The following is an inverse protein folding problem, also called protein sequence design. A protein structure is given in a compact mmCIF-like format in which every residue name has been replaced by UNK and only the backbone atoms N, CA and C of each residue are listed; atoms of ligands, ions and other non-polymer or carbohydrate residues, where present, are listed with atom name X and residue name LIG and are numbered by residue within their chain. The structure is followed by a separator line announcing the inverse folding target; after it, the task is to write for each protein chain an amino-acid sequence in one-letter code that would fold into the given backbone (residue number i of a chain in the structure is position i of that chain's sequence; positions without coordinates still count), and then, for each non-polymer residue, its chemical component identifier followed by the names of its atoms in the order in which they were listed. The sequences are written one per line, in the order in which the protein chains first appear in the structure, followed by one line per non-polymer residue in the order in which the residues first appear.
data_IF_137368215704
#
_entry.id   IF_137368215704
#
_cell.length_a   1.000
_cell.length_b   1.000
_cell.length_c   1.000
_cell.angle_alpha   90.00
_cell.angle_beta   90.00
_cell.angle_gamma   90.00
#
_symmetry.space_group_name_H-M   'P 1'
#
loop_
_entity.id
_entity.type
_entity.pdbx_description
1 polymer ?
#
# COMPACT_ATOMS: atom_id res chain seq x y z
N UNK A 1 79.96 32.98 3.23
CA UNK A 1 79.53 32.18 1.84
C UNK A 1 78.87 30.93 2.82
N UNK A 2 77.74 30.61 1.73
CA UNK A 2 77.22 29.47 2.23
C UNK A 2 76.24 29.33 3.44
N UNK A 3 75.41 29.47 2.79
CA UNK A 3 74.16 28.86 3.72
C UNK A 3 73.53 27.25 4.11
N UNK A 4 72.67 26.93 4.71
CA UNK A 4 72.17 25.89 5.46
C UNK A 4 71.31 25.76 6.01
N UNK A 5 69.96 25.73 5.10
CA UNK A 5 68.24 26.47 5.57
C UNK A 5 67.88 25.02 6.42
N UNK A 6 67.18 25.52 7.72
CA UNK A 6 66.66 24.75 8.63
C UNK A 6 64.80 24.55 8.14
N UNK A 7 65.14 23.82 7.68
CA UNK A 7 62.74 23.65 7.31
C UNK A 7 62.12 22.72 8.61
N UNK A 8 61.72 23.02 9.60
CA UNK A 8 60.97 22.16 10.51
C UNK A 8 59.79 21.37 9.61
N UNK A 9 60.15 20.53 9.89
CA UNK A 9 58.68 19.50 9.37
C UNK A 9 57.34 19.75 10.16
N UNK A 10 56.55 20.40 9.57
CA UNK A 10 54.92 20.75 10.19
C UNK A 10 54.46 19.13 10.50
N UNK A 11 54.37 18.99 11.33
CA UNK A 11 53.30 17.70 11.91
C UNK A 11 51.56 18.28 11.63
N UNK A 12 50.61 18.61 10.63
CA UNK A 12 49.47 18.91 10.35
C UNK A 12 48.53 17.22 10.97
N UNK A 13 48.44 17.54 12.17
CA UNK A 13 47.32 16.89 12.87
C UNK A 13 45.85 17.44 12.03
N UNK A 14 45.41 16.63 11.04
CA UNK A 14 44.20 16.29 10.78
C UNK A 14 43.08 16.12 11.71
N UNK A 15 42.79 16.81 12.39
CA UNK A 15 41.58 16.48 13.71
C UNK A 15 40.36 16.21 12.66
N UNK A 16 39.90 14.88 11.97
CA UNK A 16 38.74 14.12 11.90
C UNK A 16 37.80 14.34 12.33
N UNK A 17 36.91 15.75 12.55
CA UNK A 17 35.75 16.06 13.23
C UNK A 17 34.84 14.90 12.11
N UNK A 18 35.15 13.51 12.71
CA UNK A 18 34.08 12.70 12.41
C UNK A 18 33.07 13.21 13.21
N UNK A 19 31.48 13.43 12.19
CA UNK A 19 30.56 13.95 12.76
C UNK A 19 29.93 12.68 13.87
N UNK A 20 30.04 12.70 15.03
CA UNK A 20 29.87 11.18 15.78
C UNK A 20 28.39 11.05 15.40
N UNK A 21 27.90 9.85 15.05
CA UNK A 21 26.57 9.89 14.51
C UNK A 21 25.43 9.69 15.83
N UNK A 22 24.52 10.42 16.22
CA UNK A 22 23.30 10.32 17.30
C UNK A 22 23.41 8.70 17.91
N UNK A 23 24.02 8.39 19.21
CA UNK A 23 23.39 6.96 19.82
C UNK A 23 22.04 7.26 19.42
N UNK A 24 21.55 6.07 18.61
CA UNK A 24 20.21 4.86 19.14
C UNK A 24 19.89 5.06 20.82
N UNK A 25 19.00 6.05 21.06
CA UNK A 25 18.24 5.44 22.42
C UNK A 25 17.34 4.14 21.92
N UNK A 26 17.84 3.45 22.42
CA UNK A 26 17.44 1.74 22.51
C UNK A 26 16.18 1.93 23.31
N UNK A 27 16.09 2.11 24.01
CA UNK A 27 14.30 1.77 24.79
C UNK A 27 13.39 2.62 23.78
N UNK A 28 13.75 4.00 23.20
CA UNK A 28 13.02 4.84 22.80
C UNK A 28 12.74 4.35 21.16
N UNK A 29 13.70 3.49 20.38
CA UNK A 29 13.77 2.95 19.30
C UNK A 29 12.48 1.53 19.05
N UNK A 30 12.59 1.10 20.76
CA UNK A 30 12.10 -0.49 20.71
C UNK A 30 10.50 -0.03 20.67
N UNK A 31 10.05 1.15 21.59
CA UNK A 31 8.68 1.71 21.99
C UNK A 31 8.05 2.11 20.51
N UNK A 32 9.02 2.83 19.63
CA UNK A 32 8.67 3.54 18.64
C UNK A 32 8.21 2.35 17.60
N UNK A 33 9.25 1.11 17.52
CA UNK A 33 8.87 0.22 16.68
C UNK A 33 7.48 -0.62 16.96
N UNK A 34 7.51 -0.83 18.54
CA UNK A 34 6.25 -1.89 19.28
C UNK A 34 4.89 -1.20 18.79
N UNK A 35 4.98 0.56 19.19
CA UNK A 35 3.63 1.42 18.83
C UNK A 35 3.27 0.79 17.40
N UNK A 36 4.30 1.37 16.50
CA UNK A 36 4.03 0.74 15.12
C UNK A 36 3.28 -0.15 14.29
N UNK A 37 4.02 -1.47 15.25
CA UNK A 37 3.39 -2.87 15.02
C UNK A 37 2.09 -2.86 15.34
N UNK A 38 1.49 -2.53 16.66
CA UNK A 38 0.39 -2.42 17.23
C UNK A 38 -0.83 -1.70 15.80
N UNK A 39 -0.13 -0.26 15.88
CA UNK A 39 -1.02 0.86 15.13
C UNK A 39 -0.84 -0.12 13.34
N UNK A 40 -0.29 -0.94 12.91
CA UNK A 40 -0.11 -2.03 11.54
C UNK A 40 -1.20 -2.55 11.88
N UNK A 41 -1.36 -3.67 13.01
CA UNK A 41 -2.46 -4.16 13.26
C UNK A 41 -3.78 -3.75 12.99
N UNK A 42 -4.16 -2.65 14.05
CA UNK A 42 -5.32 -2.21 13.92
C UNK A 42 -5.83 -2.07 12.75
N UNK A 43 -4.93 -0.95 11.50
CA UNK A 43 -5.33 -0.32 10.23
C UNK A 43 -5.42 -1.76 9.48
N UNK A 44 -4.74 -2.95 9.85
CA UNK A 44 -5.18 -3.99 9.15
C UNK A 44 -6.26 -4.86 9.66
N UNK A 45 -6.89 -4.78 10.58
CA UNK A 45 -8.12 -5.03 11.19
C UNK A 45 -9.43 -4.15 11.40
N UNK A 46 -9.27 -3.05 11.00
CA UNK A 46 -10.08 -1.76 10.33
C UNK A 46 -11.42 -2.52 10.00
N UNK A 47 -12.47 -1.54 10.00
CA UNK A 47 -13.27 -2.21 9.39
C UNK A 47 -13.67 -2.12 7.70
N UNK A 48 -12.49 -1.29 7.37
CA UNK A 48 -12.21 -1.01 6.13
C UNK A 48 -10.67 -1.55 5.45
N UNK A 49 -10.00 -2.11 6.60
CA UNK A 49 -8.55 -2.84 6.70
C UNK A 49 -8.48 -3.44 5.24
N UNK A 50 -6.88 -3.64 5.38
CA UNK A 50 -7.13 -4.65 4.22
C UNK A 50 -7.51 -6.69 4.05
N UNK A 51 -7.71 -6.82 5.66
CA UNK A 51 -8.22 -8.65 5.51
C UNK A 51 -9.57 -8.43 5.54
N UNK A 52 -10.27 -7.44 5.63
CA UNK A 52 -11.59 -7.61 4.78
C UNK A 52 -11.67 -7.69 3.30
N UNK A 53 -10.69 -7.27 2.87
CA UNK A 53 -10.31 -7.48 1.03
C UNK A 53 -10.93 -9.12 0.81
N UNK A 54 -12.01 -9.62 -0.21
CA UNK A 54 -12.41 -10.89 -0.44
C UNK A 54 -12.66 -11.11 -2.04
N UNK A 55 -12.43 -10.45 -2.87
CA UNK A 55 -12.10 -10.43 -4.10
C UNK A 55 -11.68 -8.99 -4.57
N UNK A 56 -11.42 -10.01 -6.11
CA UNK A 56 -11.01 -8.65 -7.00
C UNK A 56 -11.71 -9.34 -8.09
N UNK A 57 -12.08 -8.63 -8.99
CA UNK A 57 -12.71 -8.80 -10.38
C UNK A 57 -12.28 -7.85 -11.44
N UNK A 58 -11.54 -7.56 -12.34
CA UNK A 58 -10.78 -7.10 -13.68
C UNK A 58 -12.27 -7.25 -14.46
N UNK A 59 -12.44 -5.78 -14.64
CA UNK A 59 -13.49 -5.37 -15.55
C UNK A 59 -13.10 -5.06 -17.24
N UNK A 60 -13.73 -5.20 -17.69
CA UNK A 60 -13.81 -5.05 -19.94
C UNK A 60 -15.29 -4.00 -20.15
N UNK A 61 -14.83 -3.59 -21.39
CA UNK A 61 -16.26 -2.77 -21.31
C UNK A 61 -17.36 -4.20 -21.57
N UNK A 62 -18.79 -3.30 -21.35
CA UNK A 62 -19.73 -4.93 -20.74
C UNK A 62 -20.60 -4.84 -19.45
N UNK A 63 -21.34 -5.27 -19.09
CA UNK A 63 -22.48 -5.66 -18.34
C UNK A 63 -21.73 -6.63 -17.47
N UNK A 64 -21.99 -6.45 -16.15
CA UNK A 64 -21.22 -7.70 -15.18
C UNK A 64 -22.07 -8.00 -13.84
N UNK A 65 -23.03 -8.93 -14.12
CA UNK A 65 -24.10 -9.34 -12.30
C UNK A 65 -23.08 -9.24 -11.38
N UNK A 66 -23.57 -8.70 -10.20
CA UNK A 66 -23.28 -9.41 -8.88
C UNK A 66 -24.19 -9.98 -8.04
N UNK A 67 -24.42 -10.79 -7.18
CA UNK A 67 -24.90 -11.44 -6.22
C UNK A 67 -24.63 -12.81 -5.75
N UNK A 68 -24.97 -13.44 -4.87
CA UNK A 68 -24.80 -14.73 -4.53
C UNK A 68 -25.27 -15.77 -5.30
N UNK A 69 -26.30 -15.60 -6.28
CA UNK A 69 -26.09 -16.21 -7.26
C UNK A 69 -25.24 -16.78 -8.15
N UNK A 70 -24.95 -18.23 -8.34
CA UNK A 70 -24.32 -18.85 -8.94
C UNK A 70 -24.62 -18.26 -10.89
N UNK A 71 -25.13 -17.95 -11.13
CA UNK A 71 -25.76 -16.85 -12.59
C UNK A 71 -24.88 -15.69 -12.32
N UNK A 72 -24.68 -15.06 -11.61
CA UNK A 72 -23.96 -13.56 -11.54
C UNK A 72 -22.37 -14.11 -12.29
N UNK A 73 -22.04 -13.08 -12.79
CA UNK A 73 -20.62 -12.90 -13.81
C UNK A 73 -19.63 -12.74 -12.15
N UNK A 74 -20.27 -12.08 -11.18
CA UNK A 74 -19.09 -11.91 -9.85
C UNK A 74 -20.37 -12.35 -8.96
N UNK A 75 -19.74 -13.97 -8.63
CA UNK A 75 -20.39 -14.16 -7.32
C UNK A 75 -19.59 -14.05 -5.99
N UNK A 76 -20.39 -13.73 -4.57
CA UNK A 76 -20.53 -13.18 -3.25
C UNK A 76 -20.96 -14.12 -2.51
N UNK A 77 -20.70 -14.33 -1.32
CA UNK A 77 -20.95 -14.95 -0.29
C UNK A 77 -22.50 -14.82 -0.22
N UNK A 78 -23.21 -16.15 0.27
CA UNK A 78 -24.49 -16.64 0.15
C UNK A 78 -25.16 -15.72 1.28
N UNK A 79 -24.69 -15.10 2.29
CA UNK A 79 -25.16 -14.46 2.84
C UNK A 79 -25.81 -12.83 2.00
N UNK A 80 -25.59 -12.29 1.03
CA UNK A 80 -25.73 -11.43 -0.26
C UNK A 80 -27.13 -11.81 -0.37
N UNK A 81 -27.49 -10.64 -0.96
CA UNK A 81 -29.05 -10.89 -2.20
C UNK A 81 -28.49 -12.02 -3.38
N UNK A 82 -29.75 -12.38 -3.91
CA UNK A 82 -29.14 -13.70 -5.11
C UNK A 82 -28.79 -12.78 -6.29
N UNK A 83 -29.29 -11.70 -7.03
CA UNK A 83 -28.74 -10.54 -7.67
C UNK A 83 -28.86 -9.43 -6.73
N UNK A 84 -27.58 -8.80 -6.94
CA UNK A 84 -27.51 -7.39 -6.23
C UNK A 84 -28.09 -6.29 -7.10
N UNK A 85 -27.27 -6.68 -8.41
CA UNK A 85 -27.00 -5.93 -9.25
C UNK A 85 -25.89 -5.50 -10.78
N UNK A 86 -25.74 -4.68 -11.32
CA UNK A 86 -25.21 -4.63 -12.28
C UNK A 86 -23.96 -3.85 -12.40
N UNK A 87 -22.94 -3.78 -12.80
CA UNK A 87 -21.96 -2.92 -13.25
C UNK A 87 -22.01 -3.01 -15.02
N UNK A 88 -22.08 -1.20 -15.51
CA UNK A 88 -22.37 -1.24 -16.64
C UNK A 88 -20.85 -0.62 -17.10
N UNK A 89 -20.29 -1.07 -17.95
CA UNK A 89 -18.35 -0.46 -17.94
C UNK A 89 -18.44 0.13 -19.43
N UNK A 90 -17.95 1.55 -20.07
CA UNK A 90 -18.04 1.80 -20.75
C UNK A 90 -16.62 2.65 -20.93
N UNK A 91 -17.13 3.38 -21.71
CA UNK A 91 -15.77 5.10 -22.15
C UNK A 91 -16.12 5.80 -21.01
N UNK A 92 -17.32 6.05 -20.77
CA UNK A 92 -17.80 6.92 -19.60
C UNK A 92 -17.29 6.53 -18.37
N UNK A 93 -17.17 5.60 -18.19
CA UNK A 93 -16.83 5.08 -16.85
C UNK A 93 -17.70 3.38 -16.45
N UNK A 94 -17.98 3.60 -15.15
CA UNK A 94 -18.37 2.72 -14.78
C UNK A 94 -19.60 3.14 -13.85
N UNK A 95 -20.61 2.45 -14.24
CA UNK A 95 -22.02 2.79 -13.55
C UNK A 95 -22.68 1.73 -12.86
N UNK A 96 -23.41 1.85 -11.63
CA UNK A 96 -24.06 0.43 -10.75
C UNK A 96 -25.39 0.43 -10.54
N UNK A 97 -26.11 -0.68 -11.47
CA UNK A 97 -27.63 -0.52 -11.16
C UNK A 97 -28.20 -1.42 -10.22
N UNK A 98 -29.00 -1.19 -9.15
CA UNK A 98 -29.43 -1.80 -7.90
C UNK A 98 -30.39 -3.14 -8.78
N UNK A 99 -30.64 -4.11 -7.98
CA UNK A 99 -31.58 -4.99 -9.00
C UNK A 99 -32.86 -4.23 -7.50
N UNK A 100 -34.26 -4.43 -8.71
CA UNK A 100 -35.92 -4.30 -7.49
C UNK A 100 -35.97 -4.86 -6.17
N UNK A 101 -35.70 -4.61 -5.53
CA UNK A 101 -35.93 -5.18 -3.64
C UNK A 101 -34.91 -5.49 -3.01
N UNK A 102 -33.66 -4.76 -3.96
CA UNK A 102 -32.45 -4.87 -2.77
C UNK A 102 -32.47 -3.28 -2.33
N UNK A 103 -31.53 -3.35 -1.33
CA UNK A 103 -30.93 -2.51 -0.51
C UNK A 103 -29.34 -2.18 -0.83
N UNK A 104 -29.16 -0.95 -1.16
CA UNK A 104 -27.30 -0.57 -1.75
C UNK A 104 -27.48 0.66 -0.92
N UNK A 105 -26.38 0.73 -0.24
CA UNK A 105 -26.18 2.13 0.50
C UNK A 105 -24.83 2.77 0.07
N UNK A 106 -25.17 3.53 -0.20
CA UNK A 106 -23.18 4.58 0.09
C UNK A 106 -23.28 5.49 0.92
N UNK A 107 -22.70 5.94 1.95
CA UNK A 107 -22.70 6.58 2.83
C UNK A 107 -24.18 6.34 3.87
N UNK A 108 -24.16 5.18 4.06
CA UNK A 108 -25.65 5.14 4.96
C UNK A 108 -26.81 5.52 3.94
N UNK A 109 -26.72 6.41 3.02
CA UNK A 109 -28.70 6.48 2.26
C UNK A 109 -28.27 5.23 1.10
N UNK A 110 -29.11 5.21 0.81
CA UNK A 110 -30.06 4.04 -0.02
C UNK A 110 -30.04 4.41 -1.71
N UNK A 111 -29.19 3.63 -2.06
CA UNK A 111 -29.31 3.78 -3.82
C UNK A 111 -29.51 3.09 -4.72
N UNK A 112 -30.46 3.25 -5.96
CA UNK A 112 -30.74 2.77 -6.84
C UNK A 112 -29.87 2.76 -8.30
N UNK A 113 -28.98 3.43 -8.69
CA UNK A 113 -28.23 3.58 -9.69
C UNK A 113 -27.36 5.06 -9.07
N UNK A 114 -26.09 4.54 -9.39
CA UNK A 114 -25.03 5.66 -9.32
C UNK A 114 -23.88 5.04 -9.86
N UNK A 115 -22.94 6.56 -10.34
CA UNK A 115 -21.71 6.50 -10.86
C UNK A 115 -20.57 5.73 -9.65
N UNK A 116 -20.00 4.64 -10.59
CA UNK A 116 -18.79 4.12 -9.37
C UNK A 116 -17.32 4.73 -10.25
N UNK A 117 -16.89 6.30 -9.71
CA UNK A 117 -15.11 6.28 -9.97
C UNK A 117 -14.61 5.89 -8.93
N UNK A 118 -13.27 5.40 -10.39
CA UNK A 118 -11.93 5.03 -10.17
C UNK A 118 -11.47 5.49 -8.88
N UNK A 119 -10.68 4.83 -8.19
CA UNK A 119 -10.06 5.45 -6.91
C UNK A 119 -8.59 6.26 -7.03
N UNK A 120 -8.30 6.01 -8.26
CA UNK A 120 -7.23 7.36 -8.79
C UNK A 120 -7.78 8.70 -9.25
N UNK A 121 -9.47 8.80 -9.37
CA UNK A 121 -9.59 9.81 -9.83
C UNK A 121 -9.73 10.69 -8.21
N UNK A 122 -9.68 11.01 -7.11
CA UNK A 122 -9.77 11.31 -5.98
C UNK A 122 -10.97 11.53 -5.23
N UNK A 123 -12.03 10.73 -5.66
CA UNK A 123 -13.77 10.57 -5.50
C UNK A 123 -13.36 9.16 -5.18
N UNK A 124 -14.04 9.03 -3.97
CA UNK A 124 -14.12 7.67 -3.12
C UNK A 124 -15.15 7.24 -2.82
N UNK A 125 -16.03 5.87 -3.77
CA UNK A 125 -17.14 5.63 -3.64
C UNK A 125 -17.15 4.17 -3.19
N UNK A 126 -18.11 4.10 -2.21
CA UNK A 126 -17.78 2.67 -1.38
C UNK A 126 -19.33 2.32 -1.63
N UNK A 127 -20.22 1.25 -2.49
CA UNK A 127 -21.47 0.78 -2.55
C UNK A 127 -21.24 -0.19 -1.44
N UNK A 128 -21.91 -0.29 -0.29
CA UNK A 128 -22.20 -1.55 0.14
C UNK A 128 -23.75 -2.41 0.39
N UNK A 129 -23.96 -3.68 0.52
CA UNK A 129 -24.67 -4.28 0.35
C UNK A 129 -25.07 -5.30 1.80
N UNK A 130 -25.21 -4.84 2.73
CA UNK A 130 -25.20 -6.00 4.34
C UNK A 130 -23.64 -5.61 4.76
N UNK A 131 -23.07 -6.21 5.20
CA UNK A 131 -21.72 -6.83 5.17
C UNK A 131 -20.69 -6.19 3.99
N UNK A 132 -21.17 -6.80 2.72
CA UNK A 132 -20.37 -6.39 1.37
C UNK A 132 -20.12 -5.25 1.39
N UNK A 133 -19.36 -4.45 0.17
CA UNK A 133 -19.11 -3.23 0.00
C UNK A 133 -17.54 -3.46 -1.14
N UNK A 134 -18.18 -2.81 -2.14
CA UNK A 134 -17.62 -2.79 -3.21
C UNK A 134 -17.09 -1.46 -3.61
N UNK A 135 -15.66 -1.31 -4.41
CA UNK A 135 -15.57 0.36 -5.00
C UNK A 135 -14.74 -0.03 -6.43
N UNK A 136 -14.93 1.20 -7.28
CA UNK A 136 -13.90 0.55 -8.86
C UNK A 136 -12.40 1.56 -8.52
N UNK A 137 -11.48 0.23 -9.14
CA UNK A 137 -10.32 0.65 -8.93
C UNK A 137 -9.35 0.85 -10.10
N UNK A 138 -8.31 1.60 -10.64
CA UNK A 138 -7.66 1.29 -11.56
C UNK A 138 -6.35 1.25 -11.37
N UNK A 139 -6.00 -0.16 -12.29
CA UNK A 139 -4.16 -0.53 -12.06
C UNK A 139 -4.11 -0.65 -13.50
N UNK A 140 -3.13 0.23 -13.61
CA UNK A 140 -2.31 0.75 -15.22
C UNK A 140 -3.64 1.05 -16.32
N UNK A 141 -4.64 1.52 -16.62
CA UNK A 141 -5.67 1.78 -17.11
C UNK A 141 -6.68 0.56 -17.39
N UNK A 142 -6.80 -0.18 -16.68
CA UNK A 142 -7.25 -1.65 -16.13
C UNK A 142 -8.36 -1.45 -14.84
N UNK A 143 -9.19 -1.42 -15.43
CA UNK A 143 -10.70 -1.25 -14.07
C UNK A 143 -10.97 -2.68 -13.57
N UNK A 144 -10.97 -2.78 -12.23
CA UNK A 144 -11.35 -3.57 -11.37
C UNK A 144 -12.58 -3.35 -9.96
N UNK A 145 -13.63 -4.04 -10.18
CA UNK A 145 -14.48 -4.27 -8.76
C UNK A 145 -13.68 -5.13 -7.74
N UNK A 146 -13.12 -4.00 -6.23
CA UNK A 146 -13.01 -4.42 -5.18
C UNK A 146 -13.84 -5.11 -4.31
N UNK A 147 -13.81 -5.94 -3.91
CA UNK A 147 -15.40 -6.51 -3.29
C UNK A 147 -14.32 -6.67 -1.69
N UNK A 148 -15.37 -6.24 -0.74
CA UNK A 148 -14.91 -5.89 0.80
C UNK A 148 -15.89 -6.99 1.55
N UNK A 149 -15.90 -7.88 2.38
CA UNK A 149 -16.93 -8.09 3.71
C UNK A 149 -16.36 -7.54 4.99
N UNK A 150 -17.26 -6.62 5.50
CA UNK A 150 -16.51 -5.90 6.73
C UNK A 150 -16.62 -7.08 7.62
N UNK A 151 -17.68 -8.02 7.46
CA UNK A 151 -17.58 -8.83 8.98
C UNK A 151 -16.80 -10.45 8.95
N UNK A 152 -16.07 -10.63 7.17
CA UNK A 152 -15.51 -11.50 7.35
C UNK A 152 -15.33 -12.26 8.42
N UNK A 153 -15.18 -13.83 8.79
CA UNK A 153 -14.86 -14.42 9.58
C UNK A 153 -13.29 -14.50 10.05
N UNK A 154 -12.74 -14.20 9.14
CA UNK A 154 -11.06 -14.36 8.80
C UNK A 154 -10.61 -12.78 9.70
N UNK A 155 -10.97 -11.99 9.26
CA UNK A 155 -10.94 -10.39 10.58
C UNK A 155 -11.08 -11.04 12.05
N UNK A 156 -12.07 -11.79 12.74
CA UNK A 156 -11.96 -11.98 14.02
C UNK A 156 -10.60 -13.16 14.78
N UNK A 157 -10.55 -13.73 13.55
CA UNK A 157 -9.41 -15.20 13.77
C UNK A 157 -8.09 -14.49 13.69
N UNK A 158 -7.84 -13.27 13.11
CA UNK A 158 -6.70 -13.15 12.19
C UNK A 158 -5.72 -13.25 13.59
N UNK A 159 -4.48 -13.51 13.38
CA UNK A 159 -3.37 -13.63 14.56
C UNK A 159 -2.23 -12.92 14.57
N UNK A 160 -1.53 -12.98 15.37
CA UNK A 160 -0.45 -12.05 15.66
C UNK A 160 0.34 -12.08 14.43
N UNK A 161 0.69 -10.15 13.94
CA UNK A 161 1.74 -10.47 12.84
C UNK A 161 3.19 -11.13 12.93
N UNK A 162 3.94 -12.04 12.54
CA UNK A 162 5.23 -12.33 12.92
C UNK A 162 6.26 -11.04 12.39
N UNK A 163 7.27 -11.08 13.10
CA UNK A 163 7.97 -10.35 13.93
C UNK A 163 9.16 -10.50 13.75
N UNK A 164 10.73 -9.86 13.17
CA UNK A 164 11.59 -10.39 13.99
C UNK A 164 12.12 -9.84 15.12
N UNK A 165 12.89 -10.26 16.15
CA UNK A 165 13.22 -9.21 16.98
C UNK A 165 13.32 -7.59 16.85
N UNK A 166 13.13 -6.74 17.95
CA UNK A 166 13.91 -5.53 17.07
C UNK A 166 15.17 -5.56 18.00
N UNK A 167 15.62 -5.15 16.88
CA UNK A 167 17.56 -5.01 16.68
C UNK A 167 17.78 -3.83 16.33
N UNK A 168 18.32 -2.77 17.05
CA UNK A 168 18.82 -1.50 16.82
C UNK A 168 20.00 -1.65 16.00
N UNK A 169 20.93 -2.48 15.76
CA UNK A 169 21.96 -2.91 14.37
C UNK A 169 21.14 -2.74 12.95
N UNK A 170 20.17 -3.15 13.15
CA UNK A 170 19.60 -2.59 12.29
C UNK A 170 18.77 -0.97 11.33
N UNK A 171 18.68 -0.59 12.82
CA UNK A 171 18.68 1.21 12.79
C UNK A 171 19.75 1.87 11.76
N UNK A 172 20.29 2.07 10.42
CA UNK A 172 21.57 2.29 10.10
C UNK A 172 21.10 3.99 9.53
N UNK A 173 21.82 4.67 9.46
CA UNK A 173 21.83 6.18 8.85
C UNK A 173 22.23 5.84 6.51
N UNK A 174 21.34 6.09 6.40
CA UNK A 174 21.85 6.14 4.77
C UNK A 174 21.92 7.46 4.17
N UNK A 175 22.98 7.80 3.41
CA UNK A 175 23.05 8.95 2.26
C UNK A 175 22.22 8.55 1.15
N UNK A 176 21.16 9.31 0.86
CA UNK A 176 20.96 9.85 -0.78
C UNK A 176 21.81 10.21 -1.42
N UNK A 177 22.26 9.40 -2.71
CA UNK A 177 22.60 10.55 -3.77
C UNK A 177 21.35 10.63 -5.14
N UNK A 178 21.00 11.73 -5.22
CA UNK A 178 20.23 11.76 -5.66
C UNK A 178 20.40 11.67 -7.36
N UNK A 179 19.67 11.74 -8.16
CA UNK A 179 19.39 11.46 -9.51
C UNK A 179 19.30 13.62 -9.72
N UNK A 180 20.11 13.62 -11.45
CA UNK A 180 19.70 15.09 -11.48
C UNK A 180 18.08 15.30 -12.10
N UNK A 181 17.18 14.18 -12.29
CA UNK A 181 15.55 13.43 -12.65
C UNK A 181 15.50 12.58 -12.09
N UNK A 182 14.15 12.18 -11.32
CA UNK A 182 13.76 10.98 -10.94
C UNK A 182 13.46 9.86 -11.87
N UNK A 183 13.93 8.62 -11.77
CA UNK A 183 13.94 7.75 -13.11
C UNK A 183 12.71 6.64 -12.51
N UNK A 184 12.15 6.44 -13.59
CA UNK A 184 11.28 5.14 -13.48
C UNK A 184 11.78 3.55 -13.26
N UNK A 185 11.48 3.08 -12.44
CA UNK A 185 12.48 1.77 -11.97
C UNK A 185 11.26 0.93 -12.07
N UNK A 186 11.61 -0.22 -12.76
CA UNK A 186 10.09 -1.32 -12.51
C UNK A 186 10.40 -2.04 -11.35
N UNK A 187 9.49 -2.20 -10.89
CA UNK A 187 9.03 -3.22 -9.49
C UNK A 187 7.87 -4.13 -9.89
N UNK A 188 8.39 -5.44 -9.73
CA UNK A 188 7.47 -6.57 -10.11
C UNK A 188 5.89 -6.90 -9.03
N UNK A 189 4.84 -6.89 -9.69
CA UNK A 189 3.78 -7.63 -8.41
C UNK A 189 3.59 -9.32 -8.88
N UNK A 190 2.85 -9.38 -7.58
CA UNK A 190 2.80 -10.93 -7.76
C UNK A 190 1.85 -11.45 -8.92
N UNK A 191 0.79 -10.30 -9.44
CA UNK A 191 0.21 -10.96 -10.29
C UNK A 191 0.84 -10.24 -11.73
N UNK A 192 0.67 -11.89 -12.47
CA UNK A 192 1.83 -11.76 -13.92
C UNK A 192 0.51 -10.43 -15.09
N UNK A 193 1.86 -9.75 -15.43
CA UNK A 193 1.74 -8.69 -16.30
C UNK A 193 1.01 -7.51 -15.87
N UNK A 194 1.08 -7.36 -14.40
CA UNK A 194 0.85 -5.94 -13.92
C UNK A 194 2.04 -5.82 -12.87
N UNK A 195 2.76 -4.66 -13.37
CA UNK A 195 4.28 -4.12 -13.18
C UNK A 195 3.83 -3.12 -12.43
N UNK A 196 5.03 -2.36 -11.36
CA UNK A 196 4.82 -1.35 -11.26
C UNK A 196 5.91 -0.01 -11.13
N UNK A 197 5.84 1.25 -11.64
CA UNK A 197 7.07 1.94 -12.40
C UNK A 197 6.93 2.87 -11.72
N UNK A 198 7.40 3.06 -10.30
CA UNK A 198 7.44 4.05 -9.49
C UNK A 198 9.00 5.16 -9.73
N UNK A 199 8.97 6.44 -9.68
CA UNK A 199 9.72 7.10 -9.71
C UNK A 199 10.70 6.77 -8.51
N UNK A 200 11.80 6.60 -9.17
CA UNK A 200 12.61 6.39 -7.40
C UNK A 200 13.83 7.41 -7.44
N UNK A 201 13.74 8.87 -6.72
CA UNK A 201 14.40 10.13 -6.52
C UNK A 201 16.32 9.68 -6.88
N UNK A 202 16.26 8.80 -6.54
CA UNK A 202 18.46 8.87 -6.13
C UNK A 202 18.58 6.79 -5.55
N UNK A 203 19.93 7.16 -5.55
CA UNK A 203 20.62 5.68 -4.30
C UNK A 203 20.49 5.66 -3.22
N UNK A 204 19.92 5.09 -2.09
CA UNK A 204 20.63 4.91 -0.77
C UNK A 204 21.54 4.50 -0.19
N UNK A 205 22.81 4.36 -0.05
CA UNK A 205 23.76 3.79 0.52
C UNK A 205 23.88 3.60 1.78
N UNK A 206 24.74 2.95 2.07
CA UNK A 206 24.75 2.51 3.76
C UNK A 206 25.85 1.98 4.05
N UNK A 207 26.08 1.45 5.44
CA UNK A 207 26.95 0.65 5.79
C UNK A 207 25.88 -0.56 7.14
N UNK A 208 26.34 -1.55 7.00
CA UNK A 208 25.66 -2.77 7.64
C UNK A 208 26.41 -4.06 7.87
N UNK A 209 26.42 -4.20 9.08
CA UNK A 209 27.73 -5.36 9.67
C UNK A 209 28.85 -5.09 8.52
N UNK A 210 29.54 -4.04 8.54
CA UNK A 210 30.41 -3.85 8.16
C UNK A 210 30.87 -4.16 6.48
N UNK A 211 29.64 -4.18 5.94
CA UNK A 211 29.50 -3.55 4.44
C UNK A 211 29.01 -2.60 3.77
N UNK A 212 29.14 -2.40 3.21
CA UNK A 212 28.64 -0.97 2.03
C UNK A 212 27.50 -1.61 1.12
N UNK A 213 26.32 -1.33 1.17
CA UNK A 213 24.81 -1.92 0.35
C UNK A 213 24.61 -0.52 -0.29
N UNK A 214 23.69 -0.45 -1.19
CA UNK A 214 23.01 0.37 -2.38
C UNK A 214 21.76 0.11 -2.06
N UNK A 215 20.70 0.78 -2.18
CA UNK A 215 19.17 0.50 -2.24
C UNK A 215 19.04 1.86 -3.18
#
# INVERSE_FOLDING_TARGET
MKKALWTPLLLVLAAACGRAEPEIDVAAYEAEIVEWRAGRLERLLAPTGFLTQIGLHWLKPGIYSIGSGSANDIVVPATAANRIGEFDVSEEGVRFTVSGGVEVLVDGVPVTELEMPADVTGQNVIAAHRSLAWSIIDRYGNLAVRIRDFDHPFVKTFGPLPYFDVDPAYRVTGEIARYDEPRKIRVMTVIEGYDQFPLSPGTVSFDLGGERYEL
#
